data_IF_600200484692
#
_entry.id   IF_600200484692
#
_cell.length_a   1.000
_cell.length_b   1.000
_cell.length_c   1.000
_cell.angle_alpha   90.00
_cell.angle_beta   90.00
_cell.angle_gamma   90.00
#
_symmetry.space_group_name_H-M   'P 1'
#
loop_
_entity.id
_entity.type
_entity.pdbx_description
1 polymer ?
#
# COMPACT_ATOMS: atom_id res chain seq x y z
N UNK A 1 -56.09 15.18 25.75
CA UNK A 1 -56.73 14.88 24.31
C UNK A 1 -55.49 14.90 23.58
N UNK A 2 -55.18 13.80 22.11
CA UNK A 2 -55.10 12.50 23.15
C UNK A 2 -54.11 11.94 22.15
N UNK A 3 -53.27 10.63 22.62
CA UNK A 3 -53.17 9.14 22.33
C UNK A 3 -51.94 9.39 21.07
N UNK A 4 -51.14 8.77 21.62
CA UNK A 4 -50.66 6.95 21.65
C UNK A 4 -49.81 6.69 19.66
N UNK A 5 -48.65 6.33 19.72
CA UNK A 5 -48.44 5.12 20.25
C UNK A 5 -48.31 4.18 18.96
N UNK A 6 -47.59 3.08 19.07
CA UNK A 6 -47.05 2.12 17.55
C UNK A 6 -46.08 2.14 17.04
N UNK A 7 -44.84 1.65 17.34
CA UNK A 7 -44.29 0.80 17.54
C UNK A 7 -44.59 -0.48 16.37
N UNK A 8 -43.69 -1.34 15.71
CA UNK A 8 -43.51 -2.30 15.42
C UNK A 8 -42.60 -2.66 14.63
N UNK A 9 -41.36 -3.61 14.69
CA UNK A 9 -40.49 -3.48 14.18
C UNK A 9 -40.66 -4.17 12.90
N UNK A 10 -39.69 -4.17 12.36
CA UNK A 10 -38.90 -4.93 11.04
C UNK A 10 -38.04 -5.60 11.06
N UNK A 11 -38.29 -6.92 10.55
CA UNK A 11 -37.36 -8.05 10.84
C UNK A 11 -35.71 -8.22 9.79
N UNK A 12 -35.04 -8.54 10.77
CA UNK A 12 -34.09 -8.87 9.87
C UNK A 12 -34.80 -10.31 9.01
N UNK A 13 -34.25 -10.32 7.50
CA UNK A 13 -34.48 -11.11 6.70
C UNK A 13 -33.09 -10.74 5.60
N UNK A 14 -32.23 -11.98 5.54
CA UNK A 14 -31.31 -11.40 4.68
C UNK A 14 -31.46 -11.90 3.05
N UNK A 15 -30.94 -11.61 2.32
CA UNK A 15 -30.60 -11.38 0.85
C UNK A 15 -29.54 -13.01 0.83
N UNK A 16 -30.27 -13.43 0.73
CA UNK A 16 -29.99 -15.37 0.25
C UNK A 16 -28.79 -14.82 -1.35
N UNK A 17 -27.44 -15.20 -0.94
CA UNK A 17 -27.07 -16.05 -2.37
C UNK A 17 -26.83 -15.59 -3.67
N UNK A 18 -25.85 -15.02 -4.06
CA UNK A 18 -25.50 -15.04 -5.55
C UNK A 18 -24.36 -14.38 -5.47
N UNK A 19 -23.44 -15.98 -5.87
CA UNK A 19 -22.03 -16.05 -6.31
C UNK A 19 -21.86 -15.31 -7.83
N UNK A 20 -21.78 -14.27 -7.59
CA UNK A 20 -21.08 -13.70 -8.94
C UNK A 20 -19.53 -13.70 -8.87
N UNK A 21 -19.19 -14.81 -9.55
CA UNK A 21 -18.06 -15.35 -10.01
C UNK A 21 -16.86 -13.43 -10.35
N UNK A 22 -16.37 -13.15 -9.14
CA UNK A 22 -15.36 -11.55 -9.42
C UNK A 22 -14.56 -12.50 -10.61
N UNK A 23 -14.31 -13.01 -11.73
CA UNK A 23 -13.66 -13.33 -12.99
C UNK A 23 -13.01 -11.84 -12.96
N UNK A 24 -11.51 -11.83 -12.19
CA UNK A 24 -10.47 -10.74 -12.09
C UNK A 24 -10.46 -10.32 -13.86
N UNK A 25 -10.75 -8.84 -13.87
CA UNK A 25 -10.54 -8.19 -14.92
C UNK A 25 -9.41 -7.43 -15.05
N UNK A 26 -8.27 -7.87 -14.89
CA UNK A 26 -7.24 -7.25 -14.59
C UNK A 26 -7.19 -6.39 -15.70
N UNK A 27 -7.43 -4.98 -15.68
CA UNK A 27 -7.54 -4.16 -16.71
C UNK A 27 -6.15 -4.44 -16.94
N UNK A 28 -5.71 -4.86 -18.32
CA UNK A 28 -4.56 -4.82 -19.21
C UNK A 28 -4.67 -3.64 -19.91
N UNK A 29 -3.97 -2.35 -19.46
CA UNK A 29 -4.14 -1.25 -19.81
C UNK A 29 -2.89 -1.95 -21.44
N UNK A 30 -3.50 -1.75 -22.35
CA UNK A 30 -2.87 -2.23 -23.78
C UNK A 30 -2.05 -1.53 -23.91
N UNK A 31 -0.77 -2.34 -23.99
CA UNK A 31 0.44 -1.44 -25.06
C UNK A 31 0.47 -0.53 -26.33
N UNK A 32 -0.46 -0.66 -26.50
CA UNK A 32 -0.87 -0.21 -28.07
C UNK A 32 -2.09 0.26 -28.07
N UNK A 33 -2.38 1.31 -27.59
CA UNK A 33 -3.54 2.65 -27.52
C UNK A 33 -4.31 2.76 -28.79
N UNK A 34 -3.69 2.63 -29.64
CA UNK A 34 -3.92 2.96 -31.18
C UNK A 34 -5.00 1.77 -31.70
N UNK A 35 -4.65 0.21 -31.36
CA UNK A 35 -5.38 -0.84 -31.86
C UNK A 35 -6.82 -1.15 -31.09
N UNK A 36 -6.37 -0.60 -29.43
CA UNK A 36 -7.86 -0.23 -29.07
C UNK A 36 -9.19 0.39 -29.60
N UNK A 37 -8.77 1.30 -29.96
CA UNK A 37 -9.55 2.10 -30.99
C UNK A 37 -10.42 1.87 -32.24
N UNK A 38 -9.26 0.73 -32.81
CA UNK A 38 -10.04 0.26 -34.28
C UNK A 38 -10.92 -0.83 -33.95
N UNK A 39 -10.40 -1.41 -32.88
CA UNK A 39 -11.11 -2.56 -32.01
C UNK A 39 -12.46 -2.61 -31.81
N UNK A 40 -12.27 -1.54 -31.28
CA UNK A 40 -13.93 -1.29 -29.85
C UNK A 40 -14.76 -0.76 -31.95
N UNK A 41 -14.45 -0.64 -32.78
CA UNK A 41 -15.39 -0.57 -33.87
C UNK A 41 -16.02 -1.62 -34.33
N UNK A 42 -15.35 -2.58 -34.28
CA UNK A 42 -15.76 -4.04 -34.52
C UNK A 42 -15.96 -5.21 -33.43
N UNK A 43 -16.01 -4.82 -32.31
CA UNK A 43 -16.13 -5.50 -31.10
C UNK A 43 -17.51 -5.96 -30.85
N UNK A 44 -18.13 -7.08 -30.64
CA UNK A 44 -19.40 -7.31 -30.51
C UNK A 44 -20.41 -7.36 -28.93
N UNK A 45 -19.06 -6.86 -28.67
CA UNK A 45 -19.28 -6.71 -26.88
C UNK A 45 -18.49 -8.03 -26.36
N UNK A 46 -17.10 -8.02 -25.76
CA UNK A 46 -16.89 -9.01 -25.02
C UNK A 46 -15.52 -9.26 -25.70
N UNK A 47 -14.73 -8.11 -26.11
CA UNK A 47 -13.03 -8.21 -26.73
C UNK A 47 -13.26 -9.26 -27.79
N UNK A 48 -14.12 -9.70 -28.70
CA UNK A 48 -15.09 -10.20 -29.69
C UNK A 48 -15.10 -9.87 -31.23
N UNK A 49 -14.84 -10.10 -32.00
CA UNK A 49 -15.19 -9.83 -33.36
C UNK A 49 -15.46 -10.62 -34.38
N UNK A 50 -16.78 -10.63 -35.25
CA UNK A 50 -16.95 -11.49 -36.18
C UNK A 50 -15.61 -11.33 -37.25
N UNK A 51 -15.71 -12.89 -38.07
CA UNK A 51 -14.60 -13.21 -39.05
C UNK A 51 -15.02 -12.35 -40.09
N UNK A 52 -16.48 -11.37 -39.99
CA UNK A 52 -16.70 -10.99 -41.54
C UNK A 52 -15.54 -9.81 -41.49
N UNK A 53 -15.74 -9.44 -40.16
CA UNK A 53 -14.90 -7.90 -40.09
C UNK A 53 -13.45 -7.85 -40.12
N UNK A 54 -12.91 -8.99 -40.00
CA UNK A 54 -11.80 -9.79 -40.18
C UNK A 54 -10.78 -8.47 -41.60
N UNK A 55 -11.23 -8.70 -42.43
CA UNK A 55 -11.05 -8.06 -43.93
C UNK A 55 -10.94 -6.22 -43.92
N UNK A 56 -12.04 -5.60 -43.29
CA UNK A 56 -12.00 -4.69 -42.95
C UNK A 56 -11.73 -3.86 -41.79
N UNK A 57 -11.14 -4.76 -40.82
CA UNK A 57 -10.18 -4.51 -39.98
C UNK A 57 -8.65 -4.28 -40.23
N UNK A 58 -8.27 -5.35 -41.09
CA UNK A 58 -6.52 -5.02 -42.13
C UNK A 58 -6.67 -4.06 -42.40
N UNK A 59 -7.92 -3.71 -43.25
CA UNK A 59 -7.85 -2.62 -44.47
C UNK A 59 -8.10 -1.07 -43.94
N UNK A 60 -8.66 -0.69 -42.51
CA UNK A 60 -8.63 -0.28 -41.74
C UNK A 60 -7.02 0.10 -40.99
N UNK A 61 -6.41 -0.69 -40.94
CA UNK A 61 -5.29 -0.75 -40.31
C UNK A 61 -4.02 -0.45 -41.85
N UNK A 62 -4.17 -0.29 -42.64
CA UNK A 62 -3.83 -0.10 -43.85
C UNK A 62 -2.76 -1.35 -44.40
N UNK A 63 -3.39 -2.73 -43.96
CA UNK A 63 -2.91 -3.85 -44.82
C UNK A 63 -3.92 -4.15 -45.93
N UNK A 64 -3.13 -4.53 -47.18
CA UNK A 64 -4.43 -4.72 -48.41
C UNK A 64 -3.75 -6.22 -48.50
N UNK A 65 -4.84 -7.23 -47.72
CA UNK A 65 -4.60 -8.52 -47.78
C UNK A 65 -5.12 -9.38 -48.78
N UNK A 66 -4.73 -10.22 -49.20
CA UNK A 66 -4.85 -11.05 -50.67
C UNK A 66 -5.92 -12.49 -50.16
N UNK A 67 -7.26 -12.23 -50.57
CA UNK A 67 -8.52 -13.13 -50.25
C UNK A 67 -7.85 -14.51 -49.97
N UNK A 68 -6.53 -14.96 -49.96
CA UNK A 68 -5.91 -16.35 -49.86
C UNK A 68 -5.21 -16.55 -48.39
N UNK A 69 -4.72 -14.91 -48.21
CA UNK A 69 -4.07 -14.79 -46.52
C UNK A 69 -5.30 -14.45 -45.71
N UNK A 70 -6.54 -13.76 -45.81
CA UNK A 70 -7.65 -13.74 -45.21
C UNK A 70 -8.44 -15.27 -44.83
N UNK A 71 -8.18 -16.32 -45.43
CA UNK A 71 -8.93 -17.37 -45.72
C UNK A 71 -7.81 -18.04 -45.19
N UNK A 72 -6.67 -18.12 -45.02
CA UNK A 72 -5.47 -18.93 -43.99
C UNK A 72 -5.78 -18.67 -42.80
N UNK A 73 -5.55 -17.25 -42.65
CA UNK A 73 -5.16 -16.05 -41.14
C UNK A 73 -7.15 -16.48 -40.47
N UNK A 74 -8.07 -16.84 -40.57
CA UNK A 74 -9.14 -17.71 -41.04
C UNK A 74 -9.23 -18.63 -40.16
N UNK A 75 -8.54 -19.80 -40.84
CA UNK A 75 -8.35 -21.60 -40.47
C UNK A 75 -7.26 -21.58 -39.50
N UNK A 76 -6.63 -20.30 -39.06
CA UNK A 76 -5.62 -20.44 -38.23
C UNK A 76 -5.91 -19.82 -36.34
N UNK A 77 -7.15 -18.79 -36.91
CA UNK A 77 -7.59 -18.12 -35.97
C UNK A 77 -8.83 -18.37 -35.26
N UNK A 78 -9.84 -19.13 -36.51
CA UNK A 78 -11.02 -19.55 -35.92
C UNK A 78 -11.06 -21.10 -36.51
N UNK A 79 -10.00 -21.82 -36.20
CA UNK A 79 -9.99 -23.50 -36.59
C UNK A 79 -11.74 -23.81 -36.41
N UNK A 80 -12.37 -23.73 -35.41
CA UNK A 80 -13.80 -24.48 -34.68
C UNK A 80 -14.84 -23.53 -35.76
N UNK A 81 -14.64 -22.72 -37.15
CA UNK A 81 -15.75 -21.77 -37.69
C UNK A 81 -16.66 -21.26 -36.61
N UNK A 82 -15.95 -20.61 -35.26
CA UNK A 82 -17.44 -20.51 -34.14
C UNK A 82 -17.64 -19.10 -34.81
N UNK A 83 -17.56 -18.56 -35.87
CA UNK A 83 -17.51 -17.18 -36.41
C UNK A 83 -17.11 -15.93 -35.79
N UNK A 84 -16.27 -16.03 -34.70
CA UNK A 84 -16.07 -15.16 -33.62
C UNK A 84 -14.10 -15.05 -33.25
N UNK A 85 -13.65 -14.23 -33.24
CA UNK A 85 -11.91 -14.17 -33.10
C UNK A 85 -11.86 -13.24 -31.83
N UNK A 86 -11.47 -13.36 -31.22
CA UNK A 86 -10.83 -13.11 -29.95
C UNK A 86 -9.92 -12.06 -29.90
N UNK A 87 -9.88 -10.83 -29.41
CA UNK A 87 -8.79 -10.11 -29.38
C UNK A 87 -7.26 -10.40 -29.73
N UNK A 88 -7.36 -10.76 -28.12
CA UNK A 88 -6.09 -12.06 -27.97
C UNK A 88 -5.20 -12.53 -29.35
N UNK A 89 -6.58 -13.36 -29.60
CA UNK A 89 -6.17 -14.43 -30.39
C UNK A 89 -5.83 -13.23 -32.32
N UNK A 90 -6.16 -12.65 -32.29
CA UNK A 90 -5.54 -11.64 -33.94
C UNK A 90 -4.38 -11.10 -33.25
N UNK A 91 -4.51 -10.38 -32.28
CA UNK A 91 -2.94 -10.14 -31.93
C UNK A 91 -2.03 -10.67 -31.75
N UNK A 92 -1.64 -12.25 -31.21
CA UNK A 92 -0.64 -13.04 -31.28
C UNK A 92 -0.55 -13.41 -33.13
N UNK A 93 -1.61 -13.76 -33.73
CA UNK A 93 -1.47 -14.15 -35.00
C UNK A 93 -1.26 -12.82 -35.68
N UNK A 94 -1.33 -11.77 -35.69
CA UNK A 94 -0.83 -10.65 -36.36
C UNK A 94 0.61 -10.35 -35.75
N UNK A 95 0.89 -10.19 -34.57
CA UNK A 95 2.16 -10.01 -34.35
C UNK A 95 3.69 -11.55 -35.13
N UNK A 96 2.78 -12.21 -35.08
CA UNK A 96 3.66 -13.72 -35.91
C UNK A 96 3.70 -13.34 -37.10
N UNK A 97 2.54 -12.92 -37.93
CA UNK A 97 2.50 -12.73 -39.65
C UNK A 97 2.33 -10.74 -40.04
N UNK A 98 2.70 -10.13 -39.49
CA UNK A 98 3.12 -8.94 -39.82
C UNK A 98 3.54 -8.43 -40.98
N UNK A 99 4.50 -9.22 -41.33
CA UNK A 99 5.91 -8.97 -42.21
C UNK A 99 5.55 -9.61 -43.50
N UNK A 100 4.63 -10.01 -43.71
CA UNK A 100 3.99 -11.24 -44.27
C UNK A 100 2.94 -10.83 -44.97
N UNK A 101 1.95 -10.00 -44.59
CA UNK A 101 0.61 -9.63 -44.87
C UNK A 101 0.88 -8.36 -46.28
N UNK A 102 1.89 -7.64 -46.47
CA UNK A 102 2.06 -6.53 -47.34
C UNK A 102 2.93 -7.16 -48.83
N UNK A 103 3.60 -8.66 -48.31
CA UNK A 103 3.84 -9.21 -49.79
C UNK A 103 2.70 -8.94 -50.78
N UNK A 104 3.23 -8.25 -51.79
CA UNK A 104 2.49 -8.42 -53.53
C UNK A 104 3.03 -9.50 -53.61
N UNK A 105 1.50 -10.55 -54.86
CA UNK A 105 2.62 -11.69 -54.97
C UNK A 105 3.30 -11.41 -56.04
N UNK A 106 4.61 -11.75 -56.02
CA UNK A 106 5.31 -11.81 -56.42
C UNK A 106 5.56 -12.86 -57.84
N UNK A 107 4.77 -12.82 -58.61
CA UNK A 107 4.94 -13.46 -59.73
C UNK A 107 6.12 -14.59 -60.16
N UNK A 108 5.45 -15.93 -60.32
CA UNK A 108 6.17 -16.61 -60.08
C UNK A 108 7.14 -17.14 -61.52
N UNK A 109 8.76 -16.83 -61.11
CA UNK A 109 9.49 -17.52 -61.91
C UNK A 109 9.42 -18.89 -62.58
N UNK A 110 9.05 -19.25 -63.53
CA UNK A 110 8.90 -20.14 -64.25
C UNK A 110 10.73 -20.40 -64.84
N UNK A 111 10.83 -21.88 -64.78
CA UNK A 111 12.50 -22.03 -65.53
C UNK A 111 12.34 -21.80 -67.10
N UNK A 112 12.78 -21.12 -67.75
CA UNK A 112 12.71 -21.02 -69.28
C UNK A 112 14.21 -21.32 -69.56
N UNK A 113 14.29 -22.22 -70.09
CA UNK A 113 16.18 -22.71 -70.82
C UNK A 113 16.84 -21.44 -71.92
N UNK A 114 17.74 -21.62 -72.04
CA UNK A 114 18.71 -21.31 -72.88
C UNK A 114 18.99 -22.21 -74.06
N UNK A 115 18.43 -22.01 -75.42
CA UNK A 115 19.34 -22.87 -76.60
C UNK A 115 19.56 -21.54 -77.65
N UNK A 116 20.77 -21.52 -77.67
CA UNK A 116 21.19 -21.33 -78.84
C UNK A 116 22.89 -21.95 -79.50
N UNK A 117 22.87 -21.86 -80.38
CA UNK A 117 23.74 -21.80 -81.47
C UNK A 117 23.17 -22.29 -83.02
N UNK A 118 23.84 -22.28 -84.36
CA UNK A 118 25.51 -21.83 -84.50
C UNK A 118 25.87 -21.38 -85.89
N UNK A 119 27.25 -20.80 -85.91
CA UNK A 119 27.66 -20.58 -87.50
C UNK A 119 29.00 -20.18 -87.58
N UNK A 120 29.90 -20.95 -88.26
CA UNK A 120 30.36 -21.55 -89.12
C UNK A 120 30.91 -20.83 -90.48
N UNK A 121 32.15 -21.02 -90.91
CA UNK A 121 32.87 -20.22 -92.22
C UNK A 121 34.60 -20.55 -92.17
N UNK A 122 35.03 -21.11 -92.71
CA UNK A 122 35.54 -21.42 -93.93
C UNK A 122 36.13 -20.35 -94.45
N UNK A 123 37.66 -20.17 -95.19
CA UNK A 123 38.05 -21.26 -95.54
C UNK A 123 39.00 -20.79 -96.85
N UNK A 124 40.46 -21.83 -97.35
CA UNK A 124 40.80 -21.63 -98.60
C UNK A 124 42.23 -20.31 -98.60
N UNK A 125 42.95 -20.48 -99.40
CA UNK A 125 43.50 -21.99 -100.41
C UNK A 125 44.61 -20.94 -101.36
N UNK A 126 46.25 -21.41 -101.21
CA UNK A 126 46.89 -21.69 -102.11
C UNK A 126 47.19 -20.57 -103.46
N UNK A 127 48.36 -20.87 -104.26
CA UNK A 127 48.85 -20.47 -105.36
C UNK A 127 50.10 -19.55 -105.10
N UNK A 128 51.31 -19.97 -105.59
CA UNK A 128 51.86 -21.07 -106.79
C UNK A 128 52.75 -20.30 -108.07
N UNK A 129 54.13 -20.61 -108.15
CA UNK A 129 54.42 -20.58 -109.57
C UNK A 129 55.52 -19.29 -109.80
N UNK A 130 56.89 -19.72 -109.72
CA UNK A 130 57.26 -20.10 -111.26
C UNK A 130 58.27 -18.50 -111.99
N UNK A 131 59.09 -18.30 -112.08
CA UNK A 131 60.10 -18.91 -113.03
C UNK A 131 61.41 -18.12 -113.75
N UNK A 132 62.22 -18.50 -114.53
CA UNK A 132 63.30 -18.09 -115.17
C UNK A 132 63.91 -16.78 -115.25
N UNK A 133 64.81 -16.04 -115.86
CA UNK A 133 66.15 -16.63 -115.92
C UNK A 133 67.39 -15.58 -116.31
N UNK A 134 68.53 -15.34 -116.42
CA UNK A 134 69.62 -14.70 -117.46
C UNK A 134 68.97 -13.85 -118.39
N UNK A 135 69.95 -12.67 -118.38
CA UNK A 135 71.90 -12.31 -118.42
C UNK A 135 71.84 -11.04 -118.94
N UNK A 136 71.87 -9.96 -118.92
CA UNK A 136 72.46 -8.64 -120.05
C UNK A 136 73.39 -7.63 -119.05
N UNK A 137 74.35 -7.90 -118.41
CA UNK A 137 75.54 -6.97 -117.61
C UNK A 137 75.98 -6.29 -118.38
N UNK A 138 75.84 -4.48 -118.58
CA UNK A 138 77.08 -3.56 -118.54
C UNK A 138 76.42 -2.19 -119.01
N UNK A 139 75.98 -2.37 -120.33
CA UNK A 139 75.28 -0.98 -120.56
C UNK A 139 73.44 -0.83 -119.59
N UNK A 140 73.10 -2.02 -119.08
CA UNK A 140 72.16 -2.49 -118.71
C UNK A 140 72.54 -1.88 -117.29
N UNK A 141 73.91 -1.76 -116.70
CA UNK A 141 73.92 -1.74 -115.49
C UNK A 141 73.94 -0.37 -114.92
N UNK A 142 74.59 1.03 -115.76
CA UNK A 142 73.88 2.43 -115.62
C UNK A 142 72.56 2.79 -116.16
N UNK A 143 71.90 2.55 -116.81
CA UNK A 143 70.66 2.44 -116.71
C UNK A 143 69.82 2.03 -116.01
N UNK A 144 70.10 0.89 -115.40
CA UNK A 144 69.89 -0.09 -114.18
C UNK A 144 70.11 0.50 -113.48
N UNK A 145 71.67 1.15 -112.56
CA UNK A 145 71.81 1.70 -111.55
C UNK A 145 70.79 3.40 -111.41
N UNK A 146 70.29 3.76 -112.58
CA UNK A 146 69.80 4.88 -112.28
C UNK A 146 68.00 4.81 -112.57
N UNK A 147 67.82 3.46 -112.89
CA UNK A 147 66.04 3.02 -112.65
C UNK A 147 66.07 2.35 -111.30
N UNK A 148 67.46 2.12 -110.76
CA UNK A 148 67.16 1.96 -109.31
C UNK A 148 67.34 2.65 -108.46
N UNK A 149 68.16 3.33 -108.80
CA UNK A 149 67.92 4.63 -107.91
C UNK A 149 66.38 5.59 -107.98
N UNK A 150 66.20 5.44 -109.11
CA UNK A 150 64.28 5.76 -109.40
C UNK A 150 63.75 5.42 -108.53
N UNK A 151 63.74 4.09 -108.55
CA UNK A 151 63.19 2.78 -108.05
C UNK A 151 63.13 2.64 -106.41
N UNK A 152 64.51 3.46 -106.17
CA UNK A 152 64.77 3.02 -104.93
C UNK A 152 64.07 4.82 -103.93
N UNK A 153 63.83 5.75 -104.57
CA UNK A 153 63.69 6.92 -104.27
C UNK A 153 61.91 6.76 -104.52
N UNK A 154 61.60 5.65 -105.07
CA UNK A 154 59.59 5.92 -105.13
C UNK A 154 59.47 5.07 -104.03
N UNK A 155 60.19 3.69 -103.97
CA UNK A 155 59.98 2.94 -102.67
C UNK A 155 60.13 3.44 -101.81
N UNK A 156 61.01 4.90 -101.12
CA UNK A 156 61.29 5.18 -100.20
C UNK A 156 59.97 6.39 -100.03
N UNK A 157 59.75 6.90 -100.98
CA UNK A 157 58.37 7.78 -100.95
C UNK A 157 57.34 7.07 -100.47
N UNK A 158 56.99 5.92 -101.33
CA UNK A 158 56.26 4.73 -101.04
C UNK A 158 55.64 4.10 -99.62
N UNK A 159 57.22 4.34 -98.86
CA UNK A 159 57.30 3.60 -97.55
C UNK A 159 57.17 4.77 -96.63
N UNK A 160 57.71 6.24 -97.12
CA UNK A 160 57.37 7.52 -96.65
C UNK A 160 55.90 7.68 -96.40
N UNK A 161 55.11 7.80 -96.93
CA UNK A 161 53.60 7.25 -97.46
C UNK A 161 52.89 6.60 -96.50
N UNK A 162 53.11 5.22 -96.22
CA UNK A 162 53.13 4.05 -95.40
C UNK A 162 53.12 4.72 -93.94
N UNK A 163 54.34 5.53 -93.90
CA UNK A 163 54.11 5.27 -92.43
C UNK A 163 53.52 6.49 -92.04
N UNK A 164 53.28 7.86 -93.17
CA UNK A 164 52.27 8.65 -92.79
C UNK A 164 51.29 8.60 -92.31
N UNK A 165 50.60 7.71 -93.25
CA UNK A 165 49.26 6.96 -93.41
C UNK A 165 48.94 6.12 -91.78
N UNK A 166 50.07 5.45 -91.36
CA UNK A 166 49.97 4.34 -90.20
C UNK A 166 50.16 5.81 -89.20
N UNK A 167 51.09 6.56 -89.25
CA UNK A 167 50.72 7.69 -87.74
C UNK A 167 49.60 8.54 -87.81
N UNK A 168 49.01 8.56 -89.00
CA UNK A 168 47.47 10.08 -89.25
C UNK A 168 46.52 8.28 -88.20
N UNK A 169 46.78 7.34 -88.16
CA UNK A 169 46.07 5.78 -87.70
C UNK A 169 46.11 5.82 -86.13
N UNK A 170 47.19 5.50 -86.17
CA UNK A 170 47.82 5.66 -84.45
C UNK A 170 47.50 6.40 -83.93
N UNK A 171 47.60 7.88 -84.43
CA UNK A 171 46.55 9.04 -83.16
C UNK A 171 45.66 9.60 -83.98
N UNK A 172 44.66 8.74 -84.70
CA UNK A 172 43.83 8.48 -84.49
C UNK A 172 42.61 7.72 -83.42
N UNK A 173 44.01 6.51 -83.35
CA UNK A 173 43.65 5.33 -82.14
C UNK A 173 43.93 6.20 -80.64
N UNK A 174 45.13 7.10 -80.78
CA UNK A 174 45.66 7.50 -79.63
C UNK A 174 44.67 8.59 -79.21
N UNK A 175 44.18 9.63 -80.15
CA UNK A 175 42.63 10.39 -79.26
C UNK A 175 41.89 9.82 -79.23
N UNK A 176 41.26 8.65 -80.05
CA UNK A 176 40.04 7.99 -79.47
C UNK A 176 40.34 7.16 -77.82
N UNK A 177 41.66 6.61 -77.65
CA UNK A 177 42.23 5.84 -76.38
C UNK A 177 41.95 7.26 -74.94
N UNK A 178 42.46 8.35 -75.49
CA UNK A 178 42.28 9.44 -74.47
C UNK A 178 40.87 10.30 -74.10
N UNK A 179 40.19 10.14 -75.43
CA UNK A 179 38.89 10.49 -75.02
C UNK A 179 38.24 9.20 -74.46
N UNK A 180 38.57 8.35 -74.52
CA UNK A 180 37.90 7.27 -73.50
C UNK A 180 38.30 7.30 -71.85
N UNK A 181 39.67 7.40 -72.08
CA UNK A 181 40.02 7.73 -70.34
C UNK A 181 39.60 9.03 -70.09
N UNK A 182 39.14 10.20 -70.56
CA UNK A 182 38.65 11.36 -69.77
C UNK A 182 37.16 10.84 -69.98
N UNK A 183 36.43 10.34 -70.43
CA UNK A 183 34.73 9.66 -70.09
C UNK A 183 35.29 9.09 -68.63
N UNK A 184 35.93 8.10 -68.65
CA UNK A 184 36.29 6.95 -67.59
C UNK A 184 36.62 8.11 -66.40
N UNK A 185 37.42 9.09 -66.61
CA UNK A 185 38.09 10.20 -65.28
C UNK A 185 36.77 10.88 -64.96
N UNK A 186 35.86 11.04 -66.12
CA UNK A 186 34.40 11.85 -66.05
C UNK A 186 33.37 11.08 -64.76
N UNK A 187 33.25 10.20 -65.19
CA UNK A 187 32.46 9.03 -64.69
C UNK A 187 32.91 8.91 -63.53
N UNK A 188 33.86 8.60 -62.92
CA UNK A 188 35.08 8.16 -61.65
C UNK A 188 34.91 9.36 -61.19
N UNK A 189 34.82 10.93 -61.02
CA UNK A 189 34.58 12.42 -60.43
C UNK A 189 33.16 12.06 -60.35
N UNK A 190 32.27 11.92 -61.19
CA UNK A 190 30.73 11.83 -60.77
C UNK A 190 30.54 10.60 -59.82
N UNK A 191 30.89 9.45 -59.99
CA UNK A 191 31.13 8.82 -59.06
C UNK A 191 31.22 8.92 -57.19
N UNK A 192 32.24 9.62 -57.12
CA UNK A 192 32.98 10.12 -56.20
C UNK A 192 32.21 11.07 -55.81
N UNK A 193 31.51 12.04 -56.30
CA UNK A 193 31.06 13.19 -55.83
C UNK A 193 29.54 12.27 -55.02
N UNK A 194 28.73 11.23 -55.83
CA UNK A 194 27.58 10.71 -55.39
C UNK A 194 28.20 10.28 -53.80
N UNK A 195 29.22 9.52 -53.99
CA UNK A 195 29.88 8.83 -52.77
C UNK A 195 29.87 9.34 -51.51
N UNK A 196 30.35 10.99 -52.08
CA UNK A 196 30.80 12.11 -50.76
C UNK A 196 29.06 12.72 -50.22
N UNK A 197 28.03 13.02 -51.86
CA UNK A 197 26.92 13.14 -50.96
C UNK A 197 25.90 12.48 -49.91
N UNK A 198 26.54 10.88 -50.51
CA UNK A 198 25.49 9.88 -49.99
C UNK A 198 26.16 9.78 -48.36
N UNK A 199 27.63 9.92 -48.11
CA UNK A 199 27.97 9.41 -46.76
C UNK A 199 27.30 10.76 -46.22
N UNK A 200 27.87 11.70 -46.38
CA UNK A 200 27.34 13.19 -46.23
C UNK A 200 25.89 13.16 -45.22
N UNK A 201 25.35 12.37 -46.39
CA UNK A 201 23.82 12.10 -46.09
C UNK A 201 23.65 11.11 -44.75
N UNK A 202 24.22 10.12 -44.52
CA UNK A 202 24.32 9.23 -43.70
C UNK A 202 24.99 9.82 -42.78
N UNK A 203 25.83 10.39 -42.58
CA UNK A 203 26.58 11.25 -41.38
C UNK A 203 24.94 12.37 -40.51
N UNK A 204 24.42 13.11 -41.64
CA UNK A 204 23.93 13.98 -40.90
C UNK A 204 22.63 13.53 -40.61
N UNK A 205 22.03 11.89 -41.06
CA UNK A 205 21.36 11.35 -40.52
C UNK A 205 21.42 10.68 -38.98
N UNK A 206 22.89 9.99 -39.00
CA UNK A 206 23.24 9.82 -37.60
C UNK A 206 23.44 10.44 -36.98
N UNK A 207 23.65 11.75 -37.00
CA UNK A 207 23.76 13.21 -36.33
C UNK A 207 22.78 13.45 -35.70
N UNK A 208 20.95 13.59 -36.76
CA UNK A 208 19.72 13.57 -36.20
C UNK A 208 19.50 12.63 -35.24
N UNK A 209 19.99 11.00 -35.68
CA UNK A 209 19.09 10.18 -34.75
C UNK A 209 19.69 10.48 -33.49
N UNK A 210 21.12 10.79 -33.10
CA UNK A 210 21.73 11.11 -31.69
C UNK A 210 21.29 12.04 -31.28
N UNK A 211 21.23 13.05 -31.57
CA UNK A 211 20.06 14.17 -31.41
C UNK A 211 18.71 13.75 -30.56
N UNK A 212 18.19 13.34 -31.59
CA UNK A 212 16.57 12.76 -31.02
C UNK A 212 16.68 11.84 -29.82
N UNK A 213 18.02 10.91 -29.63
CA UNK A 213 17.61 10.30 -28.44
C UNK A 213 18.23 10.86 -27.12
N UNK A 214 19.20 11.87 -27.14
CA UNK A 214 19.77 12.92 -26.21
C UNK A 214 18.83 13.31 -25.62
N UNK A 215 17.73 14.34 -26.24
CA UNK A 215 16.62 14.85 -26.58
C UNK A 215 15.50 13.66 -25.28
N UNK A 216 15.24 12.77 -25.91
CA UNK A 216 14.33 11.51 -25.23
C UNK A 216 14.96 11.39 -23.91
N UNK A 217 15.89 11.05 -23.76
CA UNK A 217 16.95 10.87 -22.57
C UNK A 217 16.44 11.63 -21.56
N UNK A 218 16.81 13.20 -22.20
CA UNK A 218 16.72 14.74 -21.04
C UNK A 218 15.10 14.74 -20.65
N UNK A 219 14.60 14.48 -21.48
CA UNK A 219 12.60 14.56 -21.41
C UNK A 219 12.74 13.36 -20.30
N UNK A 220 13.11 12.19 -20.41
CA UNK A 220 13.06 11.40 -19.29
C UNK A 220 13.02 11.84 -18.45
N UNK A 221 14.84 12.07 -18.24
CA UNK A 221 15.06 12.41 -16.37
C UNK A 221 14.64 13.80 -16.44
N UNK A 222 13.73 14.85 -17.19
CA UNK A 222 13.43 15.87 -15.98
C UNK A 222 12.01 15.05 -15.66
N UNK A 223 11.18 14.08 -16.71
CA UNK A 223 9.94 13.65 -16.29
C UNK A 223 9.87 13.00 -14.81
N UNK A 224 11.22 11.68 -14.95
CA UNK A 224 11.32 11.35 -13.90
C UNK A 224 11.64 12.43 -12.34
N UNK A 225 12.44 13.60 -12.74
CA UNK A 225 12.88 14.38 -11.66
C UNK A 225 11.76 14.97 -10.68
N UNK A 226 10.92 15.44 -12.02
CA UNK A 226 9.32 16.32 -11.96
C UNK A 226 8.27 14.76 -10.99
N UNK A 227 8.21 13.71 -11.24
CA UNK A 227 7.92 12.71 -10.81
C UNK A 227 8.22 12.60 -9.59
N UNK A 228 9.22 12.11 -8.99
CA UNK A 228 9.79 12.13 -7.86
C UNK A 228 9.84 13.57 -7.02
N UNK A 229 9.95 14.76 -7.47
CA UNK A 229 9.47 15.73 -6.31
C UNK A 229 8.11 15.72 -6.24
N UNK A 230 7.33 15.23 -6.80
CA UNK A 230 5.44 15.21 -6.71
C UNK A 230 5.11 14.10 -6.01
N UNK A 231 6.16 13.25 -5.93
CA UNK A 231 5.98 12.00 -4.84
C UNK A 231 6.33 12.51 -3.48
N UNK A 232 7.20 13.37 -3.41
CA UNK A 232 7.91 14.07 -2.06
C UNK A 232 6.88 15.22 -1.47
N UNK A 233 6.14 15.42 -2.23
CA UNK A 233 5.54 16.85 -1.69
C UNK A 233 4.65 16.04 -1.38
N UNK A 234 4.00 14.93 -2.07
CA UNK A 234 2.95 14.07 -1.61
C UNK A 234 2.80 13.75 -0.33
N UNK A 235 4.33 12.92 -0.34
CA UNK A 235 4.81 12.01 1.30
C UNK A 235 4.76 13.50 2.43
N UNK A 236 5.18 14.39 2.05
CA UNK A 236 5.54 16.06 3.30
C UNK A 236 4.28 15.88 3.43
N UNK A 237 2.93 16.06 2.91
CA UNK A 237 1.79 16.62 2.96
C UNK A 237 0.58 15.35 3.70
N UNK A 238 1.00 14.17 3.67
CA UNK A 238 0.64 13.03 4.38
C UNK A 238 0.95 12.63 5.79
N UNK A 239 2.60 12.90 5.37
CA UNK A 239 3.05 13.31 6.78
C UNK A 239 2.67 14.22 7.88
N UNK A 240 2.53 15.05 7.29
CA UNK A 240 1.63 16.85 8.47
C UNK A 240 0.36 16.50 8.59
N UNK A 241 -0.05 15.40 7.82
CA UNK A 241 -1.70 15.28 8.32
C UNK A 241 -1.53 14.16 9.20
N UNK A 242 -0.47 13.08 9.15
CA UNK A 242 -0.19 11.93 10.14
C UNK A 242 0.06 12.38 11.51
N UNK A 243 1.03 13.97 11.51
CA UNK A 243 1.58 14.28 12.50
C UNK A 243 0.27 15.27 13.42
N UNK A 244 -0.19 16.05 12.70
CA UNK A 244 -1.68 16.37 12.92
C UNK A 244 -2.62 15.39 14.10
N UNK A 245 -2.60 14.53 13.68
CA UNK A 245 -3.80 13.11 13.96
C UNK A 245 -3.40 12.70 15.11
N UNK A 246 -2.18 12.12 14.83
CA UNK A 246 -1.40 11.72 15.62
C UNK A 246 -0.88 12.74 17.29
N UNK A 247 -1.21 14.32 17.19
CA UNK A 247 -1.32 15.38 18.30
C UNK A 247 -2.49 15.52 18.66
N UNK A 248 -3.96 15.16 17.81
CA UNK A 248 -5.30 15.30 18.21
C UNK A 248 -5.10 14.04 19.57
N UNK A 249 -4.63 12.93 18.78
CA UNK A 249 -4.82 11.54 19.63
C UNK A 249 -4.64 11.91 21.11
N UNK A 250 -3.16 12.28 21.24
CA UNK A 250 -2.61 12.69 22.30
C UNK A 250 -3.18 14.13 23.26
N UNK A 251 -4.01 14.70 22.91
CA UNK A 251 -4.56 15.61 23.48
C UNK A 251 -5.96 15.24 23.90
N UNK A 252 -6.37 14.60 22.99
CA UNK A 252 -7.42 13.40 23.59
C UNK A 252 -7.47 12.93 24.77
N UNK A 253 -6.38 11.94 24.68
CA UNK A 253 -5.65 11.17 25.97
C UNK A 253 -5.10 11.24 27.13
N UNK A 254 -4.34 13.06 26.80
CA UNK A 254 -4.24 14.07 27.67
C UNK A 254 -5.79 14.34 28.63
N UNK A 255 -6.28 14.98 27.94
CA UNK A 255 -7.86 15.27 28.45
C UNK A 255 -8.26 14.47 29.11
N UNK A 256 -8.91 13.16 28.88
CA UNK A 256 -9.39 11.88 29.47
C UNK A 256 -8.86 11.51 30.50
N UNK A 257 -7.23 11.93 30.88
CA UNK A 257 -6.33 11.41 31.92
C UNK A 257 -6.56 12.69 33.57
N UNK A 258 -6.52 13.57 32.77
CA UNK A 258 -6.62 14.92 33.31
C UNK A 258 -8.21 14.93 33.95
N UNK A 259 -9.57 14.75 33.43
CA UNK A 259 -10.57 14.38 33.26
C UNK A 259 -10.47 12.62 34.61
N UNK A 260 -10.01 12.18 34.30
CA UNK A 260 -10.15 11.03 35.21
C UNK A 260 -9.84 11.14 36.65
N UNK A 261 -7.80 12.23 36.56
CA UNK A 261 -7.24 12.17 37.82
C UNK A 261 -8.22 13.74 38.54
N UNK A 262 -9.09 14.53 37.97
CA UNK A 262 -10.24 14.89 38.73
C UNK A 262 -11.09 14.70 39.22
N UNK A 263 -11.65 13.51 38.79
CA UNK A 263 -13.08 12.52 39.63
C UNK A 263 -12.08 11.62 40.55
N UNK A 264 -10.77 11.67 40.17
CA UNK A 264 -10.24 10.73 41.57
C UNK A 264 -9.63 11.56 42.70
N UNK A 265 -9.27 12.80 42.29
CA UNK A 265 -8.82 14.09 43.43
C UNK A 265 -10.48 14.02 44.47
N UNK A 266 -11.62 14.10 43.50
CA UNK A 266 -12.88 14.88 43.88
C UNK A 266 -13.17 13.16 44.86
N UNK A 267 -12.70 12.16 44.63
CA UNK A 267 -13.28 11.00 45.16
C UNK A 267 -12.66 10.94 46.84
N UNK A 268 -11.33 11.08 46.61
CA UNK A 268 -10.62 11.31 47.73
C UNK A 268 -10.90 12.18 48.64
N UNK A 269 -11.37 13.48 48.30
CA UNK A 269 -11.33 14.30 49.02
C UNK A 269 -12.91 14.06 50.15
N UNK A 270 -13.67 13.60 49.13
CA UNK A 270 -14.88 13.35 49.69
C UNK A 270 -14.96 12.36 50.73
N UNK A 271 -14.05 11.20 50.47
CA UNK A 271 -13.73 9.92 51.25
C UNK A 271 -12.72 10.70 52.76
N UNK A 272 -12.08 11.92 52.50
CA UNK A 272 -11.56 12.55 53.62
C UNK A 272 -12.22 13.10 54.62
N UNK A 273 -13.37 14.03 54.00
CA UNK A 273 -14.49 14.68 54.46
C UNK A 273 -15.52 14.17 55.72
N UNK A 274 -15.62 12.49 54.63
CA UNK A 274 -16.96 11.55 55.58
C UNK A 274 -15.69 10.70 56.90
N UNK A 275 -14.83 10.47 56.55
CA UNK A 275 -13.66 9.83 57.42
C UNK A 275 -13.56 11.23 58.62
N UNK A 276 -13.46 12.18 58.45
CA UNK A 276 -13.35 12.99 59.28
C UNK A 276 -14.47 13.34 60.28
N UNK A 277 -15.87 13.25 59.47
CA UNK A 277 -17.27 13.23 60.04
C UNK A 277 -17.32 12.11 61.31
N UNK A 278 -16.72 10.81 60.33
CA UNK A 278 -17.14 10.04 60.89
C UNK A 278 -16.66 9.31 62.47
N UNK A 279 -15.36 10.30 62.43
CA UNK A 279 -14.20 10.52 63.68
C UNK A 279 -14.98 11.27 64.26
N UNK A 280 -15.26 12.57 64.24
CA UNK A 280 -15.91 13.38 64.91
C UNK A 280 -16.80 12.87 65.61
N UNK A 281 -18.05 12.30 64.98
CA UNK A 281 -19.29 11.77 65.53
C UNK A 281 -18.70 10.59 66.67
N UNK A 282 -18.26 9.61 66.47
CA UNK A 282 -17.37 9.02 67.03
C UNK A 282 -16.89 9.15 68.51
N UNK A 283 -16.26 10.47 68.69
CA UNK A 283 -15.05 11.13 69.71
C UNK A 283 -16.38 11.59 70.53
N UNK A 284 -17.57 12.58 69.79
CA UNK A 284 -18.96 12.83 70.77
C UNK A 284 -19.68 11.29 71.38
N UNK A 285 -20.13 10.12 70.44
CA UNK A 285 -20.51 8.90 71.14
C UNK A 285 -19.77 9.00 72.15
N UNK A 286 -18.36 8.46 72.18
CA UNK A 286 -17.68 8.28 73.24
C UNK A 286 -17.93 9.32 74.55
N UNK A 287 -18.25 10.29 74.32
CA UNK A 287 -17.95 11.42 75.14
C UNK A 287 -19.17 11.50 75.77
N UNK A 288 -20.37 11.20 74.98
CA UNK A 288 -22.02 11.42 75.25
C UNK A 288 -21.90 9.92 76.70
N UNK A 289 -21.17 8.85 75.77
CA UNK A 289 -21.17 7.78 76.87
C UNK A 289 -20.29 7.86 78.06
N UNK A 290 -19.36 8.57 78.21
CA UNK A 290 -18.49 8.35 79.27
C UNK A 290 -19.41 9.62 80.38
N UNK A 291 -20.03 10.45 79.85
CA UNK A 291 -20.93 11.49 80.88
C UNK A 291 -22.62 10.54 81.21
N UNK A 292 -22.57 9.94 80.42
CA UNK A 292 -23.86 9.09 81.12
C UNK A 292 -23.29 7.80 82.14
N UNK A 293 -22.19 7.37 81.87
CA UNK A 293 -21.42 6.11 82.96
C UNK A 293 -21.26 7.02 83.98
N UNK A 294 -20.33 8.42 84.01
CA UNK A 294 -20.07 9.19 85.37
C UNK A 294 -21.10 9.64 85.82
N UNK A 295 -22.53 9.82 85.56
CA UNK A 295 -23.79 10.04 86.05
C UNK A 295 -24.37 9.18 86.69
N UNK A 296 -24.45 8.05 85.92
CA UNK A 296 -24.80 6.79 86.78
C UNK A 296 -23.72 6.35 87.65
N UNK A 297 -22.25 6.60 87.57
CA UNK A 297 -22.01 6.02 89.10
C UNK A 297 -22.12 7.30 89.90
N UNK A 298 -22.26 8.42 89.81
CA UNK A 298 -21.97 9.59 90.88
C UNK A 298 -23.50 9.30 90.87
N UNK A 299 -24.62 8.98 91.12
CA UNK A 299 -26.42 8.78 91.38
C UNK A 299 -26.07 7.17 92.25
N UNK A 300 -24.77 6.49 91.99
CA UNK A 300 -24.92 5.13 92.69
C UNK A 300 -24.37 5.50 93.88
N UNK A 301 -23.06 6.45 93.72
CA UNK A 301 -22.30 6.89 94.98
C UNK A 301 -23.29 7.91 95.77
N UNK A 302 -24.58 8.23 95.66
CA UNK A 302 -25.13 9.19 96.17
C UNK A 302 -26.36 8.68 96.48
N UNK A 303 -26.83 7.88 95.95
CA UNK A 303 -27.72 6.51 96.68
C UNK A 303 -26.99 5.45 98.11
N UNK A 304 -25.98 5.20 98.24
CA UNK A 304 -24.84 4.72 98.25
C UNK A 304 -24.72 5.32 99.66
N UNK A 305 -24.46 6.83 99.52
CA UNK A 305 -24.51 8.08 100.86
C UNK A 305 -25.48 7.95 101.49
N UNK A 306 -26.78 8.31 100.75
CA UNK A 306 -27.65 8.16 101.49
C UNK A 306 -28.46 7.17 102.58
N UNK A 307 -27.87 5.89 101.65
CA UNK A 307 -28.19 4.66 102.67
C UNK A 307 -27.58 4.72 104.06
N UNK A 308 -26.61 4.75 103.52
CA UNK A 308 -25.16 4.95 104.30
C UNK A 308 -25.45 5.65 105.67
N UNK A 309 -26.25 7.07 105.55
CA UNK A 309 -26.57 8.35 106.19
C UNK A 309 -27.91 7.43 106.98
N UNK A 310 -28.73 6.96 106.34
CA UNK A 310 -30.08 6.18 107.20
C UNK A 310 -29.57 5.19 107.74
N UNK A 311 -28.67 4.27 107.37
CA UNK A 311 -28.33 2.84 108.82
C UNK A 311 -27.79 3.87 109.74
N UNK A 312 -26.70 4.76 109.67
CA UNK A 312 -26.15 5.61 110.95
C UNK A 312 -27.40 6.42 111.61
N UNK A 313 -28.44 6.72 111.34
CA UNK A 313 -29.90 7.16 111.96
C UNK A 313 -30.73 6.31 112.86
N UNK A 314 -30.89 4.82 111.92
CA UNK A 314 -31.56 3.96 112.53
C UNK A 314 -30.48 3.27 113.63
N UNK A 315 -29.28 3.14 113.46
CA UNK A 315 -28.16 2.94 114.42
C UNK A 315 -28.59 3.79 115.58
N UNK A 316 -28.77 5.19 115.63
CA UNK A 316 -28.66 6.03 116.52
C UNK A 316 -29.99 6.10 117.13
N UNK A 317 -30.80 5.90 116.38
CA UNK A 317 -32.52 5.91 117.03
C UNK A 317 -32.86 3.78 117.80
N UNK A 318 -31.71 3.21 117.51
CA UNK A 318 -31.85 2.01 118.09
C UNK A 318 -31.26 2.35 119.49
N UNK A 319 -29.97 3.11 119.75
CA UNK A 319 -29.18 3.47 120.71
C UNK A 319 -30.10 3.64 121.65
N UNK A 320 -30.55 4.97 120.85
CA UNK A 320 -31.64 5.66 121.70
C UNK A 320 -32.81 5.16 122.43
N UNK A 321 -33.43 4.28 121.80
CA UNK A 321 -34.29 3.20 122.10
C UNK A 321 -33.83 1.91 123.12
N UNK A 322 -32.98 1.83 123.28
CA UNK A 322 -32.54 0.42 123.41
C UNK A 322 -31.78 1.29 124.94
N UNK A 323 -31.39 2.40 125.25
CA UNK A 323 -31.41 3.52 126.65
C UNK A 323 -32.51 3.90 127.35
N UNK A 324 -33.76 3.83 126.84
CA UNK A 324 -34.72 3.97 126.82
C UNK A 324 -35.83 2.77 127.63
N UNK A 325 -35.36 2.10 127.37
CA UNK A 325 -35.62 0.37 127.39
C UNK A 325 -35.12 0.22 128.80
N UNK A 326 -33.91 0.52 128.75
CA UNK A 326 -33.00 0.01 130.14
C UNK A 326 -33.26 1.19 131.35
N UNK A 327 -33.47 2.23 130.68
CA UNK A 327 -34.47 3.56 132.34
C UNK A 327 -35.66 2.63 132.66
N UNK A 328 -36.62 2.26 131.53
CA UNK A 328 -37.58 1.81 132.23
C UNK A 328 -37.74 0.10 133.07
N UNK A 329 -36.42 -0.63 132.50
CA UNK A 329 -36.34 -1.46 132.81
C UNK A 329 -36.07 -0.90 134.36
N UNK A 330 -34.74 -0.32 134.36
CA UNK A 330 -34.64 0.20 135.87
C UNK A 330 -36.01 0.67 136.86
N UNK A 331 -36.63 1.14 135.65
CA UNK A 331 -38.20 1.45 136.81
C UNK A 331 -39.02 0.77 137.36
N UNK A 332 -38.74 -0.35 136.51
CA UNK A 332 -39.77 -1.55 136.11
C UNK A 332 -39.40 -2.11 137.80
N UNK A 333 -37.62 -2.27 137.54
CA UNK A 333 -36.97 -3.57 138.55
C UNK A 333 -37.39 -2.65 140.39
N UNK A 334 -37.33 -1.53 139.98
CA UNK A 334 -38.06 -0.74 141.36
C UNK A 334 -39.18 -0.44 141.86
N UNK A 335 -40.07 -0.66 140.98
CA UNK A 335 -41.59 -0.68 141.11
C UNK A 335 -42.11 -2.07 141.58
N UNK A 336 -41.30 -3.57 141.23
CA UNK A 336 -41.59 -4.72 141.26
C UNK A 336 -41.44 -5.00 143.17
N UNK A 337 -39.66 -4.34 143.20
CA UNK A 337 -39.02 -4.12 144.61
C UNK A 337 -40.14 -3.61 145.65
N UNK A 338 -40.63 -2.59 145.37
CA UNK A 338 -41.85 -1.72 146.21
C UNK A 338 -43.03 -2.49 146.78
N UNK A 339 -43.35 -3.02 145.08
CA UNK A 339 -44.87 -3.78 145.51
C UNK A 339 -44.23 -4.95 146.40
N UNK A 340 -43.21 -5.87 146.33
CA UNK A 340 -42.21 -6.67 147.47
C UNK A 340 -42.70 -6.45 148.65
N UNK A 341 -42.12 -5.24 148.43
CA UNK A 341 -41.99 -4.59 150.18
C UNK A 341 -43.70 -4.53 150.28
N UNK A 342 -44.46 -3.87 149.77
CA UNK A 342 -45.80 -3.61 150.40
C UNK A 342 -46.68 -5.15 150.17
N UNK A 343 -46.38 -6.16 149.54
CA UNK A 343 -47.04 -7.76 150.14
C UNK A 343 -46.33 -8.13 151.35
N UNK A 344 -45.00 -7.97 151.38
CA UNK A 344 -44.55 -8.51 152.58
C UNK A 344 -44.90 -7.82 153.71
N UNK A 345 -45.24 -6.20 153.83
CA UNK A 345 -46.25 -5.34 154.56
C UNK A 345 -47.69 -5.70 154.69
N UNK A 346 -48.47 -6.36 153.80
CA UNK A 346 -49.53 -6.66 153.65
C UNK A 346 -49.56 -8.50 154.62
N UNK A 347 -48.19 -8.65 154.37
CA UNK A 347 -48.43 -10.17 154.68
C UNK A 347 -48.15 -10.06 156.55
N UNK A 348 -47.56 -9.14 156.71
CA UNK A 348 -46.80 -8.65 157.93
C UNK A 348 -48.41 -8.16 159.05
N UNK A 349 -49.31 -7.72 158.24
CA UNK A 349 -50.40 -6.73 158.44
C UNK A 349 -51.19 -8.02 158.34
N UNK A 350 -51.45 -9.15 158.24
CA UNK A 350 -52.35 -10.28 158.27
C UNK A 350 -51.94 -10.89 158.93
N UNK A 351 -50.40 -11.08 159.27
CA UNK A 351 -50.18 -12.04 160.30
C UNK A 351 -50.55 -11.27 161.95
N UNK A 352 -50.79 -9.75 162.22
CA UNK A 352 -50.86 -9.30 163.18
C UNK A 352 -52.23 -9.55 163.14
N UNK A 353 -53.63 -9.48 162.50
CA UNK A 353 -54.46 -9.83 162.39
C UNK A 353 -55.16 -11.07 162.59
N UNK A 354 -54.53 -12.18 161.87
CA UNK A 354 -54.70 -13.88 162.85
C UNK A 354 -54.08 -13.52 164.14
N UNK A 355 -53.30 -13.23 164.39
CA UNK A 355 -52.92 -13.09 166.44
C UNK A 355 -53.85 -12.21 166.86
N UNK A 356 -54.87 -11.04 166.43
CA UNK A 356 -55.91 -10.43 166.93
C UNK A 356 -56.87 -11.46 166.89
N UNK A 357 -57.49 -12.05 165.75
CA UNK A 357 -58.47 -12.74 166.04
C UNK A 357 -58.26 -14.26 166.66
N UNK A 358 -56.90 -14.58 167.64
CA UNK A 358 -56.94 -15.73 168.46
C UNK A 358 -57.29 -15.32 169.82
N UNK A 359 -57.01 -13.78 170.12
CA UNK A 359 -56.93 -13.84 171.29
C UNK A 359 -58.75 -13.12 171.78
N UNK A 360 -59.87 -13.47 171.25
CA UNK A 360 -60.88 -12.39 171.56
C UNK A 360 -62.08 -14.19 171.85
N UNK A 361 -61.58 -15.47 171.39
CA UNK A 361 -63.00 -16.34 172.03
C UNK A 361 -62.75 -17.00 173.31
N UNK A 362 -62.49 -15.85 174.67
CA UNK A 362 -62.48 -16.04 175.73
C UNK A 362 -62.92 -14.88 176.62
N UNK A 363 -64.35 -14.37 176.48
CA UNK A 363 -64.64 -14.13 177.84
C UNK A 363 -66.29 -13.23 178.09
N UNK A 364 -67.13 -14.10 178.13
CA UNK A 364 -68.44 -14.32 178.61
C UNK A 364 -69.42 -14.01 177.94
#
# INVERSE_FOLDING_TARGET
MPLDSDDDGDYGSTPTTARQDEVRSGEYVSETPCFDALFSRYDSGNGVFGTEHLGSLLLDMGFNCAPRVLDRALDEMDPNATGEISKLTFLEWFEANADDIDLPPTAATGPGSPRTNPSQGGGGNAISLDDCDVDGGALTQVTSAMLDAKNQRKRTEDDVRLLANRLVHLRAEEAKAQKRIEEANRRAKEMEAVKRRNAEHQRAKQRAMEQLQLDIRRMRDMNHMASSLSRERRNQTMNSINALRAQMVQETRAQRDAHLARIRMKRETQHSELSERSREIRSHEKSALKRRDELKKNQQRELLRNAREKLAQEYQKKLTNERLIKQMEEEETQLIERLRISHEMQRAAYEHLEFVIQNDDGEL
#
